data_IF_007269232538
#
_entry.id   IF_007269232538
#
_cell.length_a   1.000
_cell.length_b   1.000
_cell.length_c   1.000
_cell.angle_alpha   90.00
_cell.angle_beta   90.00
_cell.angle_gamma   90.00
#
_symmetry.space_group_name_H-M   'P 1'
#
loop_
_entity.id
_entity.type
_entity.pdbx_description
1 polymer ?
#
# COMPACT_ATOMS: atom_id res chain seq x y z
N UNK A 1 -15.70 -5.44 -5.28
CA UNK A 1 -15.63 -4.76 -3.54
C UNK A 1 -16.30 -5.02 -2.51
N UNK A 2 -16.10 -5.68 -1.69
CA UNK A 2 -17.04 -6.34 -0.66
C UNK A 2 -16.12 -6.22 0.86
N UNK A 3 -16.33 -5.63 1.55
CA UNK A 3 -16.13 -5.29 3.38
C UNK A 3 -16.24 -6.58 3.65
N UNK A 4 -17.15 -6.79 3.94
CA UNK A 4 -17.85 -7.98 5.07
C UNK A 4 -17.06 -9.65 4.50
N UNK A 5 -16.92 -9.44 3.01
CA UNK A 5 -16.15 -10.61 2.83
C UNK A 5 -14.79 -10.95 3.63
N UNK A 6 -13.74 -9.68 3.48
CA UNK A 6 -12.42 -9.29 3.62
C UNK A 6 -12.37 -9.55 5.29
N UNK A 7 -13.48 -8.65 5.81
CA UNK A 7 -13.17 -9.32 7.23
C UNK A 7 -13.18 -10.51 7.55
N UNK A 8 -14.38 -11.38 7.13
CA UNK A 8 -14.13 -12.70 7.26
C UNK A 8 -13.00 -13.70 7.14
N UNK A 9 -12.29 -13.28 6.16
CA UNK A 9 -11.03 -13.90 5.10
C UNK A 9 -10.21 -13.51 6.81
N UNK A 10 -9.74 -11.83 7.04
CA UNK A 10 -8.76 -11.52 7.84
C UNK A 10 -9.06 -12.08 9.07
N UNK A 11 -10.25 -12.31 9.54
CA UNK A 11 -10.88 -13.29 10.56
C UNK A 11 -9.81 -14.51 11.18
N UNK A 12 -10.28 -15.05 9.84
CA UNK A 12 -9.66 -16.82 9.36
C UNK A 12 -8.30 -16.63 9.91
N UNK A 13 -7.30 -15.44 8.88
CA UNK A 13 -5.77 -15.70 9.13
C UNK A 13 -5.36 -15.14 11.09
N UNK A 14 -6.17 -14.25 11.21
CA UNK A 14 -6.06 -13.95 12.85
C UNK A 14 -6.23 -15.04 13.33
N UNK A 15 -7.19 -15.88 13.43
CA UNK A 15 -7.10 -16.95 14.34
C UNK A 15 -6.35 -17.81 14.00
N UNK A 16 -5.44 -17.90 12.39
CA UNK A 16 -4.01 -18.53 12.78
C UNK A 16 -3.01 -17.68 13.41
N UNK A 17 -3.19 -17.23 13.84
CA UNK A 17 -1.92 -16.60 15.18
C UNK A 17 -0.85 -15.06 14.27
N UNK A 18 -1.31 -14.75 13.17
CA UNK A 18 -0.96 -13.76 12.82
C UNK A 18 -0.74 -12.96 13.72
N UNK A 19 0.51 -11.52 13.36
CA UNK A 19 0.59 -10.56 14.06
C UNK A 19 0.38 -9.60 13.68
N UNK A 20 0.01 -9.51 12.32
CA UNK A 20 0.05 -7.84 11.34
C UNK A 20 -0.72 -8.32 10.17
N UNK A 21 -1.75 -7.81 9.70
CA UNK A 21 -2.30 -7.38 8.60
C UNK A 21 -1.99 -6.54 7.10
N UNK A 22 -1.87 -7.17 6.18
CA UNK A 22 -1.81 -5.92 4.91
C UNK A 22 -3.38 -5.77 4.89
N UNK A 23 -4.08 -4.80 4.84
CA UNK A 23 -5.40 -4.37 4.45
C UNK A 23 -5.13 -3.89 3.38
N UNK A 24 -5.87 -4.54 2.45
CA UNK A 24 -6.62 -4.19 0.83
C UNK A 24 -7.52 -2.91 0.70
N UNK A 25 -8.55 -3.75 2.10
CA UNK A 25 -9.80 -3.09 2.17
C UNK A 25 -10.52 -2.59 3.63
N UNK A 26 -11.38 -1.91 4.14
CA UNK A 26 -11.88 -1.37 5.13
C UNK A 26 -11.40 -2.66 5.86
N UNK A 27 -12.64 -3.49 5.46
CA UNK A 27 -13.05 -4.83 6.51
C UNK A 27 -11.43 -5.42 7.12
N UNK A 28 -10.61 -5.13 6.64
CA UNK A 28 -9.47 -5.84 7.32
C UNK A 28 -8.69 -4.39 8.54
N UNK A 29 -9.21 -3.55 8.20
CA UNK A 29 -8.84 -2.62 9.45
C UNK A 29 -9.88 -2.94 10.80
N UNK A 30 -11.07 -3.50 10.34
CA UNK A 30 -12.11 -3.79 11.16
C UNK A 30 -11.62 -4.52 12.28
N UNK A 31 -11.66 -5.97 11.10
CA UNK A 31 -11.09 -7.41 11.79
C UNK A 31 -9.76 -7.24 12.63
N UNK A 32 -8.79 -6.28 12.58
CA UNK A 32 -7.44 -5.91 13.08
C UNK A 32 -7.72 -5.51 14.63
N UNK A 33 -8.50 -4.27 14.16
CA UNK A 33 -9.20 -3.63 15.48
C UNK A 33 -9.85 -4.69 16.62
N UNK A 34 -10.44 -5.53 15.80
CA UNK A 34 -11.45 -5.99 16.99
C UNK A 34 -10.46 -7.53 17.67
N UNK A 35 -9.71 -7.41 17.14
CA UNK A 35 -8.96 -8.58 17.52
C UNK A 35 -6.92 -8.00 18.40
N UNK A 36 -7.40 -6.72 18.47
CA UNK A 36 -6.21 -6.18 19.11
C UNK A 36 -5.02 -6.10 18.24
N UNK A 37 -4.83 -6.33 16.97
CA UNK A 37 -3.39 -6.31 16.18
C UNK A 37 -3.55 -5.25 15.30
N UNK A 38 -2.32 -5.03 14.67
CA UNK A 38 -1.68 -3.91 13.79
C UNK A 38 -1.83 -4.24 12.04
N UNK A 39 -2.22 -3.18 11.43
CA UNK A 39 -2.29 -3.38 10.17
C UNK A 39 -1.54 -2.02 9.05
N UNK A 40 -1.37 -2.43 7.63
CA UNK A 40 -0.35 -1.53 7.14
C UNK A 40 -1.72 -1.84 5.78
N UNK A 41 -2.00 -0.15 5.69
CA UNK A 41 -3.08 0.05 4.23
C UNK A 41 -2.80 0.14 2.83
N UNK A 42 -3.79 0.12 2.51
CA UNK A 42 -2.73 -0.20 0.61
C UNK A 42 -3.97 1.20 -0.68
N UNK A 43 -3.34 1.86 -1.00
CA UNK A 43 -4.42 2.44 -2.08
C UNK A 43 -4.40 3.83 -1.60
N UNK A 44 -5.12 3.93 -0.34
CA UNK A 44 -5.61 5.15 -0.21
C UNK A 44 -5.12 5.16 1.55
N UNK A 45 -5.28 6.40 2.18
CA UNK A 45 -4.88 6.55 3.24
C UNK A 45 -5.49 6.27 4.18
N UNK A 46 -5.71 4.40 4.70
CA UNK A 46 -6.64 4.05 5.58
C UNK A 46 -6.42 4.46 7.02
N UNK A 47 -5.80 4.55 7.52
CA UNK A 47 -5.73 5.56 8.94
C UNK A 47 -6.83 6.89 8.90
N UNK A 48 -6.53 7.26 7.96
CA UNK A 48 -7.95 9.10 7.95
C UNK A 48 -8.99 8.31 7.23
N UNK A 49 -8.91 7.12 6.64
CA UNK A 49 -10.13 7.14 5.67
C UNK A 49 -11.52 5.72 6.24
N UNK A 50 -10.74 5.33 6.51
CA UNK A 50 -10.86 3.96 7.06
C UNK A 50 -10.52 3.83 8.28
N UNK A 51 -10.87 4.73 9.23
CA UNK A 51 -10.96 4.40 11.10
C UNK A 51 -9.75 3.48 11.64
N UNK A 52 -8.76 4.05 11.04
CA UNK A 52 -7.44 3.18 11.35
C UNK A 52 -6.35 3.87 12.78
N UNK A 53 -7.12 4.37 13.51
CA UNK A 53 -6.21 5.43 14.43
C UNK A 53 -5.77 4.17 15.49
N UNK A 54 -4.81 4.00 15.42
CA UNK A 54 -3.94 3.19 16.51
C UNK A 54 -3.81 1.57 16.06
N UNK A 55 -4.70 1.48 14.89
CA UNK A 55 -4.45 0.13 14.02
C UNK A 55 -3.73 0.27 12.89
N UNK A 56 -3.69 0.98 11.79
CA UNK A 56 -3.34 1.31 10.96
C UNK A 56 -1.65 2.31 11.12
N UNK A 57 -0.61 1.24 10.72
CA UNK A 57 1.12 2.03 10.68
C UNK A 57 1.26 2.92 9.99
N UNK A 58 0.87 2.70 8.70
CA UNK A 58 0.94 3.59 7.72
C UNK A 58 0.15 2.83 6.38
N UNK A 59 -0.09 3.53 4.90
CA UNK A 59 -0.51 2.78 3.95
C UNK A 59 0.43 3.08 2.87
N UNK A 60 0.42 2.39 2.12
CA UNK A 60 0.95 2.08 0.57
C UNK A 60 0.06 2.63 -0.07
N UNK A 61 0.06 4.35 -0.54
CA UNK A 61 -0.64 5.39 -1.10
C UNK A 61 -0.15 5.44 -2.93
N UNK A 62 -1.62 5.00 -3.39
CA UNK A 62 -1.16 5.03 -4.69
C UNK A 62 -2.25 6.04 -5.80
N UNK A 63 -0.95 6.78 -6.53
CA UNK A 63 -1.26 8.09 -6.80
C UNK A 63 -1.27 7.26 -9.15
N UNK A 64 -2.50 7.89 -9.10
CA UNK A 64 -2.76 7.76 -10.57
C UNK A 64 -2.76 8.92 -11.04
N UNK A 65 -2.55 10.31 -10.84
CA UNK A 65 -2.95 11.25 -11.28
C UNK A 65 -1.70 11.90 -12.19
N UNK A 66 -0.54 11.75 -11.91
CA UNK A 66 0.64 11.84 -12.94
C UNK A 66 -0.09 10.52 -14.39
N UNK A 67 -0.20 9.32 -14.21
CA UNK A 67 -0.17 8.80 -15.41
C UNK A 67 -1.79 8.84 -16.29
N UNK A 68 -3.01 9.11 -15.89
CA UNK A 68 -4.22 10.03 -16.00
C UNK A 68 -3.96 10.97 -17.20
N UNK A 69 -2.97 12.06 -16.00
CA UNK A 69 -2.35 13.86 -16.64
C UNK A 69 -1.77 13.18 -18.14
N UNK A 70 -0.80 12.56 -17.85
CA UNK A 70 -0.41 11.59 -18.88
C UNK A 70 -1.33 11.40 -20.27
N UNK A 71 -2.08 10.34 -19.95
CA UNK A 71 -3.09 10.43 -21.15
C UNK A 71 -4.16 11.22 -21.63
N UNK A 72 -4.38 12.17 -20.76
CA UNK A 72 -5.34 13.19 -21.31
C UNK A 72 -4.30 14.39 -21.99
N UNK A 73 -3.28 14.61 -21.52
CA UNK A 73 -2.45 15.10 -22.75
C UNK A 73 -1.94 14.28 -23.74
N UNK A 74 -1.95 13.18 -24.14
CA UNK A 74 -1.66 12.89 -25.54
C UNK A 74 -3.06 12.77 -26.04
N UNK A 75 -4.22 12.58 -25.57
CA UNK A 75 -5.81 12.46 -25.87
C UNK A 75 -5.58 14.44 -26.89
N UNK A 76 -5.48 14.94 -26.05
CA UNK A 76 -5.55 16.61 -26.35
C UNK A 76 -4.58 16.71 -27.16
N UNK A 77 -3.65 16.41 -27.24
CA UNK A 77 -2.80 16.44 -28.85
C UNK A 77 -2.96 15.67 -30.00
N UNK A 78 -3.78 14.65 -29.94
CA UNK A 78 -4.69 14.08 -30.94
C UNK A 78 -3.50 13.08 -31.05
N UNK A 79 -2.36 12.52 -30.58
CA UNK A 79 -1.38 11.27 -30.32
C UNK A 79 -1.05 10.33 -29.75
N UNK A 80 -3.18 10.35 -28.99
CA UNK A 80 -2.95 8.96 -28.14
C UNK A 80 -2.52 7.45 -28.90
N UNK A 81 -1.53 7.13 -28.17
CA UNK A 81 -1.61 5.17 -28.94
C UNK A 81 -1.55 4.46 -27.32
N UNK A 82 -1.78 3.21 -27.14
CA UNK A 82 -1.32 2.21 -26.42
C UNK A 82 -0.01 2.43 -25.76
N UNK A 83 -0.18 2.77 -24.65
CA UNK A 83 1.56 2.27 -24.16
C UNK A 83 1.47 1.74 -22.57
N UNK A 84 2.64 0.88 -21.77
CA UNK A 84 2.45 0.82 -20.78
C UNK A 84 2.81 2.05 -19.99
N UNK A 85 1.56 1.88 -18.86
CA UNK A 85 1.83 3.13 -17.47
C UNK A 85 2.59 2.72 -16.47
N UNK A 86 3.08 1.05 -16.62
CA UNK A 86 3.43 0.63 -14.78
C UNK A 86 4.51 1.69 -14.55
N UNK A 87 5.69 2.37 -15.15
CA UNK A 87 6.69 3.68 -14.60
C UNK A 87 5.76 4.86 -14.14
N UNK A 88 4.45 5.20 -14.48
CA UNK A 88 3.86 6.64 -13.67
C UNK A 88 3.25 5.82 -12.37
N UNK A 89 3.31 4.85 -12.15
CA UNK A 89 2.34 4.19 -11.03
C UNK A 89 3.77 4.14 -10.14
N UNK A 90 4.82 4.07 -10.32
CA UNK A 90 5.96 3.53 -9.35
C UNK A 90 6.36 4.59 -8.49
N UNK A 91 6.78 4.61 -7.52
CA UNK A 91 7.70 5.06 -6.62
C UNK A 91 8.60 6.58 -7.37
N UNK A 92 9.17 5.72 -8.37
CA UNK A 92 10.15 6.94 -8.95
C UNK A 92 9.64 8.20 -10.30
N UNK A 93 8.45 7.83 -9.85
CA UNK A 93 7.25 8.83 -10.71
C UNK A 93 6.24 10.01 -10.54
N UNK A 94 6.52 9.21 -8.60
CA UNK A 94 5.60 9.80 -7.55
C UNK A 94 4.01 9.38 -7.72
N UNK A 95 3.84 7.75 -8.59
CA UNK A 95 3.30 6.87 -8.20
C UNK A 95 2.74 5.81 -7.47
N UNK A 96 3.58 6.29 -6.11
CA UNK A 96 3.14 5.65 -5.24
C UNK A 96 4.01 6.07 -3.84
N UNK A 97 3.91 5.92 -2.57
CA UNK A 97 4.56 6.47 -1.62
C UNK A 97 3.76 5.81 -0.41
N UNK A 98 4.64 5.88 1.06
CA UNK A 98 4.00 5.78 2.11
C UNK A 98 3.59 6.94 2.69
N UNK A 99 1.65 6.96 3.29
CA UNK A 99 1.70 7.88 4.33
C UNK A 99 2.17 8.27 5.58
N UNK A 100 1.79 8.82 6.49
CA UNK A 100 2.44 9.06 7.81
C UNK A 100 2.38 8.26 8.53
N UNK A 101 3.36 8.11 9.83
CA UNK A 101 3.06 7.00 11.05
C UNK A 101 2.13 7.15 11.71
N UNK A 102 1.80 8.16 11.55
CA UNK A 102 0.31 8.92 12.75
C UNK A 102 0.66 8.46 14.52
N UNK A 103 -0.45 7.93 15.23
CA UNK A 103 -0.36 7.45 16.41
C UNK A 103 0.72 6.31 16.98
N UNK A 104 1.48 5.85 15.13
CA UNK A 104 2.76 4.56 15.44
C UNK A 104 4.13 5.99 15.45
N UNK A 105 3.90 7.12 15.26
CA UNK A 105 5.49 7.35 15.11
C UNK A 105 6.38 7.48 15.80
N UNK A 106 6.01 7.49 17.49
CA UNK A 106 6.55 7.03 18.20
C UNK A 106 7.22 5.51 18.70
N UNK A 107 6.22 4.66 18.22
CA UNK A 107 6.53 3.62 18.75
C UNK A 107 7.11 2.46 17.76
N UNK A 108 7.46 3.06 16.37
CA UNK A 108 8.60 2.30 15.44
C UNK A 108 10.05 2.73 15.68
N UNK A 109 10.15 1.37 16.32
CA UNK A 109 11.90 2.06 16.63
C UNK A 109 12.23 2.50 15.23
N UNK A 110 13.70 3.51 16.01
CA UNK A 110 14.30 4.28 15.07
C UNK A 110 15.35 3.74 13.66
N UNK A 111 15.79 2.48 14.24
CA UNK A 111 16.64 1.84 13.09
C UNK A 111 15.49 1.22 12.46
N UNK A 112 14.44 0.87 13.01
CA UNK A 112 13.32 0.50 11.30
C UNK A 112 12.67 1.82 10.29
N UNK A 113 12.30 2.58 11.29
CA UNK A 113 12.45 3.98 10.65
C UNK A 113 13.21 4.41 9.31
N UNK A 114 14.61 4.36 9.82
CA UNK A 114 16.09 4.54 9.11
C UNK A 114 15.84 3.89 8.01
N UNK A 115 15.72 2.25 8.08
CA UNK A 115 15.68 1.37 7.36
C UNK A 115 15.31 1.68 6.11
N UNK A 116 13.51 2.02 6.15
CA UNK A 116 12.61 2.33 5.57
C UNK A 116 12.87 3.16 4.50
N UNK A 117 13.49 4.80 5.32
CA UNK A 117 13.94 5.92 4.53
C UNK A 117 14.89 5.27 3.56
N UNK A 118 16.17 5.03 4.02
CA UNK A 118 17.09 4.09 2.91
C UNK A 118 16.47 3.27 1.84
N UNK A 119 15.71 2.55 2.26
CA UNK A 119 14.97 1.69 1.08
C UNK A 119 14.31 2.50 -0.15
N UNK A 120 13.63 3.08 0.61
CA UNK A 120 12.95 4.36 -0.10
C UNK A 120 14.00 5.43 -1.17
N UNK A 121 14.77 5.95 -0.43
CA UNK A 121 16.24 6.25 -0.94
C UNK A 121 16.84 5.67 -2.45
N UNK A 122 16.55 4.63 -1.83
CA UNK A 122 17.36 3.15 -2.73
C UNK A 122 16.23 3.18 -4.22
N UNK A 123 15.27 3.35 -3.83
CA UNK A 123 13.92 3.11 -5.14
C UNK A 123 14.24 4.44 -5.64
N UNK A 124 14.11 5.21 -5.16
CA UNK A 124 13.70 6.58 -5.52
C UNK A 124 14.80 7.13 -6.64
N UNK A 125 16.10 6.58 -6.18
CA UNK A 125 17.32 7.38 -7.04
C UNK A 125 17.58 6.21 -7.93
N UNK A 126 16.68 4.43 -7.76
CA UNK A 126 17.28 3.65 -8.98
C UNK A 126 18.11 2.86 -8.44
N UNK A 127 18.74 2.70 -7.68
CA UNK A 127 19.60 2.17 -6.85
C UNK A 127 19.25 0.64 -6.53
N UNK A 128 17.96 0.59 -6.11
CA UNK A 128 17.16 -0.72 -5.53
C UNK A 128 15.88 -0.43 -6.79
N UNK A 129 15.85 -1.72 -7.36
CA UNK A 129 14.41 -2.06 -7.98
C UNK A 129 13.73 -3.29 -7.27
N UNK A 130 12.15 -2.75 -6.93
CA UNK A 130 11.07 -3.85 -6.88
C UNK A 130 11.19 -4.74 -7.37
N UNK A 131 11.61 -6.07 -7.54
CA UNK A 131 11.23 -6.79 -8.61
C UNK A 131 9.63 -7.31 -8.38
N UNK A 132 9.15 -7.99 -9.73
CA UNK A 132 7.74 -7.95 -10.18
C UNK A 132 8.04 -9.03 -10.27
N UNK A 133 7.18 -10.48 -9.80
CA UNK A 133 6.86 -11.40 -10.01
C UNK A 133 5.87 -12.16 -10.58
N UNK A 134 5.14 -11.96 -12.48
CA UNK A 134 4.25 -12.08 -12.69
C UNK A 134 3.60 -13.49 -12.98
N UNK A 135 4.80 -14.16 -12.23
CA UNK A 135 4.35 -16.11 -12.37
C UNK A 135 3.11 -15.96 -10.89
N UNK A 136 2.26 -16.79 -11.50
CA UNK A 136 1.38 -17.19 -10.40
C UNK A 136 1.59 -17.67 -9.57
N UNK A 137 1.19 -16.99 -8.28
CA UNK A 137 1.50 -17.55 -6.86
C UNK A 137 0.88 -19.11 -6.59
N UNK A 138 1.78 -20.20 -5.95
CA UNK A 138 1.61 -21.09 -5.52
C UNK A 138 1.72 -21.37 -4.44
N UNK A 139 0.73 -21.97 -3.76
CA UNK A 139 0.22 -22.23 -2.44
C UNK A 139 1.87 -22.98 -1.99
N UNK A 140 1.87 -22.38 -0.97
CA UNK A 140 3.08 -23.50 -0.20
C UNK A 140 2.44 -24.43 0.93
N UNK A 141 1.06 -24.42 1.05
CA UNK A 141 0.52 -25.46 1.92
C UNK A 141 0.09 -26.47 1.14
#
# INVERSE_FOLDING_TARGET
YDPPKAKEAAFAQIETGVDVMYAERAGVVDAARSKNIIAFGNVNDMNKEENGTDVVVTSALWHMENAINHAISLVKAGTFKAEDYKEWTMMQKGGASLAPYYEFEDRIPADAKAKVEDLKAKILSGEYVVEIIDDEPKSTY
#
